data_IF_329817691819
#
_entry.id   IF_329817691819
#
_cell.length_a   1.000
_cell.length_b   1.000
_cell.length_c   1.000
_cell.angle_alpha   90.00
_cell.angle_beta   90.00
_cell.angle_gamma   90.00
#
_symmetry.space_group_name_H-M   'P 1'
#
loop_
_entity.id
_entity.type
_entity.pdbx_description
1 polymer ?
#
# COMPACT_ATOMS: atom_id res chain seq x y z
N UNK A 1 -63.43 -34.97 -7.79
CA UNK A 1 -61.67 -35.00 -8.79
C UNK A 1 -61.01 -33.17 -8.35
N UNK A 2 -62.00 -32.15 -8.67
CA UNK A 2 -61.62 -30.81 -8.87
C UNK A 2 -61.30 -30.01 -7.33
N UNK A 3 -62.00 -30.48 -6.50
CA UNK A 3 -61.93 -29.83 -5.43
C UNK A 3 -60.52 -30.05 -4.37
N UNK A 4 -60.28 -31.10 -4.54
CA UNK A 4 -59.02 -32.29 -3.82
C UNK A 4 -57.75 -31.28 -4.71
N UNK A 5 -58.13 -30.65 -5.47
CA UNK A 5 -56.92 -30.04 -6.34
C UNK A 5 -56.29 -28.54 -5.86
N UNK A 6 -57.64 -27.93 -5.89
CA UNK A 6 -57.72 -26.23 -5.10
C UNK A 6 -57.01 -26.39 -3.70
N UNK A 7 -57.49 -27.44 -3.04
CA UNK A 7 -56.37 -27.33 -1.28
C UNK A 7 -55.29 -27.54 -1.37
N UNK A 8 -54.47 -28.21 -2.61
CA UNK A 8 -53.52 -28.69 -2.40
C UNK A 8 -52.62 -27.51 -3.16
N UNK A 9 -53.20 -26.73 -4.14
CA UNK A 9 -52.05 -25.77 -4.33
C UNK A 9 -52.32 -24.49 -3.19
N UNK A 10 -53.52 -24.02 -2.29
CA UNK A 10 -53.67 -22.96 -1.51
C UNK A 10 -52.40 -23.48 -0.24
N UNK A 11 -52.05 -24.84 0.26
CA UNK A 11 -51.17 -25.36 1.68
C UNK A 11 -49.71 -24.89 0.34
N UNK A 12 -49.68 -25.42 -0.90
CA UNK A 12 -48.23 -25.38 -1.36
C UNK A 12 -47.55 -23.07 -1.25
N UNK A 13 -48.66 -22.11 -1.67
CA UNK A 13 -48.63 -21.28 -1.68
C UNK A 13 -48.56 -20.34 -0.30
N UNK A 14 -48.98 -21.03 0.72
CA UNK A 14 -48.75 -20.55 1.98
C UNK A 14 -47.67 -21.01 2.77
N UNK A 15 -47.18 -22.37 2.26
CA UNK A 15 -45.53 -22.66 2.69
C UNK A 15 -45.00 -21.98 2.06
N UNK A 16 -44.25 -22.00 0.65
CA UNK A 16 -43.57 -20.76 -0.33
C UNK A 16 -43.61 -19.89 0.32
N UNK A 17 -44.83 -18.74 0.57
CA UNK A 17 -44.80 -17.47 1.66
C UNK A 17 -44.29 -17.83 2.96
N UNK A 18 -44.54 -18.19 3.33
CA UNK A 18 -43.96 -18.64 4.84
C UNK A 18 -42.95 -19.03 4.91
N UNK A 19 -42.05 -19.63 3.98
CA UNK A 19 -40.55 -19.45 3.61
C UNK A 19 -39.80 -18.40 2.87
N UNK A 20 -40.63 -17.91 2.26
CA UNK A 20 -39.94 -16.67 1.90
C UNK A 20 -40.22 -15.54 2.78
N UNK A 21 -41.03 -15.09 3.99
CA UNK A 21 -40.78 -14.52 5.20
C UNK A 21 -40.01 -14.89 6.43
N UNK A 22 -39.77 -16.28 5.99
CA UNK A 22 -38.99 -16.29 6.86
C UNK A 22 -37.06 -16.36 6.60
N UNK A 23 -37.04 -15.99 5.10
CA UNK A 23 -35.75 -15.58 4.79
C UNK A 23 -35.60 -14.17 4.71
N UNK A 24 -36.53 -13.34 4.63
CA UNK A 24 -36.69 -11.78 4.69
C UNK A 24 -36.35 -11.69 6.61
N UNK A 25 -36.82 -12.55 7.12
CA UNK A 25 -36.40 -12.44 8.51
C UNK A 25 -34.84 -12.57 9.23
N UNK A 26 -34.03 -13.59 8.40
CA UNK A 26 -32.97 -13.83 8.59
C UNK A 26 -32.13 -13.38 7.54
N UNK A 27 -32.55 -12.21 6.92
CA UNK A 27 -31.18 -11.26 6.17
C UNK A 27 -30.27 -10.81 7.11
N UNK A 28 -28.81 -11.09 6.83
CA UNK A 28 -28.35 -9.88 8.18
C UNK A 28 -29.19 -8.65 7.92
N UNK A 29 -29.38 -7.81 9.22
CA UNK A 29 -29.53 -6.42 9.30
C UNK A 29 -29.21 -5.98 8.02
N UNK A 30 -29.40 -4.83 7.25
CA UNK A 30 -29.17 -3.83 6.11
C UNK A 30 -27.67 -2.77 6.85
N UNK A 31 -26.48 -3.13 7.09
CA UNK A 31 -25.44 -2.45 7.62
C UNK A 31 -26.27 -1.06 7.44
N UNK A 32 -26.51 -0.15 8.43
CA UNK A 32 -26.72 1.37 8.71
C UNK A 32 -26.08 2.08 7.88
N UNK A 33 -27.34 2.58 6.77
CA UNK A 33 -27.13 3.46 5.48
C UNK A 33 -25.84 3.99 5.17
N UNK A 34 -25.29 3.27 4.33
CA UNK A 34 -23.29 3.38 5.11
C UNK A 34 -22.91 4.73 5.03
N UNK A 35 -22.17 5.27 5.82
CA UNK A 35 -21.44 6.43 5.44
C UNK A 35 -20.56 6.35 4.34
N UNK A 36 -19.67 7.18 3.70
CA UNK A 36 -19.72 7.13 2.38
C UNK A 36 -17.41 6.82 2.92
N UNK A 37 -17.46 5.99 1.90
CA UNK A 37 -16.07 5.17 1.80
C UNK A 37 -15.22 6.54 1.90
N UNK A 38 -13.66 6.31 2.62
CA UNK A 38 -13.32 7.01 2.59
C UNK A 38 -12.06 6.70 1.38
N UNK A 39 -11.79 7.55 0.59
CA UNK A 39 -10.86 6.75 -0.56
C UNK A 39 -9.17 7.27 -0.23
N UNK A 40 -8.61 6.25 -0.09
CA UNK A 40 -7.36 6.54 0.43
C UNK A 40 -5.87 6.12 -0.89
N UNK A 41 -5.33 6.83 -1.05
CA UNK A 41 -4.56 6.54 -2.24
C UNK A 41 -3.20 6.30 -0.95
N UNK A 42 -2.13 5.09 -1.65
CA UNK A 42 -1.58 4.52 -0.10
C UNK A 42 -0.67 3.72 -0.91
N UNK A 43 1.05 4.05 -0.42
CA UNK A 43 2.15 3.70 -1.37
C UNK A 43 1.91 1.87 -0.82
N UNK A 44 1.98 1.17 -2.38
CA UNK A 44 2.34 -0.44 -1.90
C UNK A 44 3.40 -0.91 -0.88
N UNK A 45 4.10 -0.12 -0.85
CA UNK A 45 5.18 -0.76 0.86
C UNK A 45 4.32 -0.68 1.63
N UNK A 46 3.54 -0.44 2.41
CA UNK A 46 3.32 -0.03 3.58
C UNK A 46 1.64 -0.53 3.47
N UNK A 47 1.53 -1.17 2.29
CA UNK A 47 0.13 -1.74 2.12
C UNK A 47 -0.51 -3.22 3.39
N UNK A 48 0.15 -4.06 4.23
CA UNK A 48 0.04 -4.68 5.64
C UNK A 48 -0.79 -3.62 6.54
N UNK A 49 0.12 -3.02 6.97
CA UNK A 49 0.03 -2.66 8.07
C UNK A 49 -1.45 -1.42 7.81
N UNK A 50 -1.55 -0.86 6.90
CA UNK A 50 -2.43 0.04 6.24
C UNK A 50 -3.70 -0.58 6.11
N UNK A 51 -3.48 -1.61 6.01
CA UNK A 51 -4.63 -2.80 5.50
C UNK A 51 -5.24 -3.20 7.21
N UNK A 52 -4.50 -3.29 8.10
CA UNK A 52 -5.00 -4.18 9.32
C UNK A 52 -5.53 -2.88 9.97
N UNK A 53 -5.20 -1.70 10.13
CA UNK A 53 -5.76 -0.16 11.06
C UNK A 53 -7.40 -0.30 9.71
N UNK A 54 -7.29 -0.05 8.66
CA UNK A 54 -8.32 0.48 7.54
C UNK A 54 -9.61 -0.36 8.33
N UNK A 55 -8.87 -2.27 8.62
CA UNK A 55 -10.36 -2.79 8.65
C UNK A 55 -10.58 -2.56 10.01
N UNK A 56 -9.64 -2.62 11.55
CA UNK A 56 -10.07 -2.20 12.73
C UNK A 56 -10.98 -0.61 12.45
N UNK A 57 -10.79 0.10 11.99
CA UNK A 57 -11.13 1.59 12.01
C UNK A 57 -12.59 1.09 11.47
N UNK A 58 -12.96 0.22 10.04
CA UNK A 58 -14.26 0.69 9.83
C UNK A 58 -14.80 -0.61 10.93
N UNK A 59 -14.39 -1.31 11.67
CA UNK A 59 -15.23 -2.31 12.82
C UNK A 59 -15.42 -1.07 13.54
N UNK A 60 -14.79 -0.51 14.15
CA UNK A 60 -14.56 0.60 15.45
C UNK A 60 -15.99 1.67 14.92
N UNK A 61 -15.72 2.10 14.21
CA UNK A 61 -16.54 3.33 13.08
C UNK A 61 -17.45 3.01 12.25
N UNK A 62 -17.23 2.05 11.48
CA UNK A 62 -18.48 1.92 10.65
C UNK A 62 -18.23 2.91 9.13
N UNK A 63 -16.91 3.42 8.99
CA UNK A 63 -16.81 4.26 8.03
C UNK A 63 -15.43 3.24 7.29
N UNK A 64 -15.99 2.66 5.80
CA UNK A 64 -15.23 1.84 4.75
C UNK A 64 -14.13 2.79 4.71
N UNK A 65 -12.50 2.22 4.33
CA UNK A 65 -11.73 2.54 3.99
C UNK A 65 -10.92 1.68 2.17
N UNK A 66 -12.15 2.82 1.45
CA UNK A 66 -11.32 2.09 0.01
C UNK A 66 -9.73 2.76 -0.37
N UNK A 67 -8.62 1.42 0.05
CA UNK A 67 -7.73 1.31 -0.53
C UNK A 67 -7.00 1.18 -1.84
N UNK A 68 -6.28 2.50 -2.38
CA UNK A 68 -5.87 2.08 -3.61
C UNK A 68 -3.99 2.41 -3.70
N UNK A 69 -3.98 1.23 -4.29
CA UNK A 69 -2.37 1.07 -4.48
C UNK A 69 -1.41 1.45 -5.39
N UNK A 70 -0.48 1.62 -5.23
CA UNK A 70 0.50 1.90 -6.38
C UNK A 70 1.95 2.35 -6.08
N UNK A 71 2.98 2.47 -6.70
CA UNK A 71 4.15 3.56 -6.41
C UNK A 71 3.90 4.99 -6.35
N UNK A 72 4.50 5.98 -5.31
CA UNK A 72 4.23 7.32 -5.18
C UNK A 72 4.12 8.00 -6.01
N UNK A 73 4.91 8.10 -7.43
CA UNK A 73 4.94 8.84 -8.23
C UNK A 73 3.87 8.87 -9.18
N UNK A 74 2.88 7.05 -9.42
CA UNK A 74 1.58 6.99 -10.03
C UNK A 74 0.74 7.51 -9.41
N UNK A 75 0.84 7.41 -8.16
CA UNK A 75 -0.10 7.68 -7.02
C UNK A 75 -0.21 9.57 -6.88
N UNK A 76 0.54 10.06 -7.06
CA UNK A 76 0.76 11.23 -7.08
C UNK A 76 0.05 12.06 -8.79
N UNK A 77 0.38 11.19 -9.66
CA UNK A 77 0.45 11.59 -11.16
C UNK A 77 -1.88 11.25 -11.22
N UNK A 78 -1.78 10.28 -10.74
CA UNK A 78 -3.37 10.17 -10.31
C UNK A 78 -4.06 11.22 -9.68
N UNK A 79 -3.77 11.41 -8.63
CA UNK A 79 -4.57 12.67 -7.75
C UNK A 79 -3.98 14.01 -8.49
N UNK A 80 -3.20 14.61 -9.31
CA UNK A 80 -3.36 15.71 -10.04
C UNK A 80 -4.31 15.64 -11.09
N UNK A 81 -4.59 14.55 -11.60
CA UNK A 81 -5.80 14.48 -13.01
C UNK A 81 -6.74 14.42 -12.07
N UNK A 82 -7.30 13.60 -11.62
CA UNK A 82 -8.51 13.09 -10.58
C UNK A 82 -8.61 14.57 -10.11
N UNK A 83 -7.88 14.75 -9.45
CA UNK A 83 -8.65 15.52 -7.92
C UNK A 83 -9.13 15.68 -7.26
N UNK A 84 -9.68 14.03 -7.04
CA UNK A 84 -10.34 13.55 -5.78
C UNK A 84 -9.76 12.50 -5.16
N UNK A 85 -10.56 12.35 -4.26
CA UNK A 85 -9.66 11.47 -2.95
C UNK A 85 -9.84 12.19 -1.70
N UNK A 86 -9.73 11.30 -0.60
CA UNK A 86 -9.37 11.92 0.84
C UNK A 86 -8.16 11.67 1.55
N UNK A 87 -7.39 10.81 1.21
CA UNK A 87 -6.11 10.52 1.98
C UNK A 87 -4.98 10.11 1.13
N UNK A 88 -3.65 10.62 1.26
CA UNK A 88 -2.45 10.45 0.54
C UNK A 88 -1.23 9.97 1.74
N UNK A 89 -1.13 8.57 1.00
CA UNK A 89 0.38 8.13 1.99
C UNK A 89 1.41 7.85 0.92
N UNK A 90 2.60 8.67 0.92
CA UNK A 90 3.24 8.37 -0.11
C UNK A 90 4.69 7.41 0.41
N UNK A 91 5.41 6.63 -0.03
CA UNK A 91 6.59 6.28 0.81
C UNK A 91 7.76 7.28 0.74
N UNK A 92 7.73 8.34 0.38
CA UNK A 92 8.64 9.61 1.40
C UNK A 92 8.24 10.59 1.11
N UNK A 93 9.04 11.67 1.78
CA UNK A 93 8.24 12.98 2.12
C UNK A 93 8.04 13.91 0.98
N UNK A 94 9.36 13.32 0.02
CA UNK A 94 9.78 14.15 -1.33
C UNK A 94 8.01 14.10 -2.02
N UNK A 95 7.49 13.48 -2.10
CA UNK A 95 6.01 12.70 -2.84
C UNK A 95 5.41 13.93 -2.35
N UNK A 96 5.27 14.19 -0.84
CA UNK A 96 4.69 14.62 0.15
C UNK A 96 4.54 16.51 0.55
N UNK A 97 6.05 16.52 -0.15
CA UNK A 97 6.18 17.89 -0.59
C UNK A 97 5.52 18.10 -1.66
N UNK A 98 5.87 17.69 -2.85
CA UNK A 98 5.87 17.88 -4.37
C UNK A 98 3.60 17.85 -3.78
N UNK A 99 2.93 16.93 -3.65
CA UNK A 99 2.30 17.56 -3.16
C UNK A 99 1.00 18.44 -2.79
N UNK A 100 2.02 18.96 -1.45
CA UNK A 100 1.54 20.46 -1.19
C UNK A 100 2.25 21.44 -2.14
N UNK A 101 3.15 21.41 -2.95
CA UNK A 101 3.76 22.63 -3.65
C UNK A 101 2.50 22.48 -4.85
N UNK A 102 2.03 21.38 -5.19
CA UNK A 102 0.79 21.04 -6.06
C UNK A 102 -0.58 21.66 -5.49
N UNK A 103 -0.68 21.79 -4.51
CA UNK A 103 -1.76 22.77 -3.62
C UNK A 103 -2.72 21.62 -3.21
N UNK A 104 -2.57 20.55 -3.09
CA UNK A 104 -3.13 19.13 -3.17
C UNK A 104 -3.78 18.46 -1.66
N UNK A 105 -2.41 19.17 -0.80
CA UNK A 105 -2.31 19.16 0.78
C UNK A 105 -3.16 19.76 1.72
N UNK A 106 -3.77 19.37 2.32
CA UNK A 106 -4.96 19.91 3.66
C UNK A 106 -3.81 19.71 4.69
N UNK A 107 -3.74 18.85 5.15
CA UNK A 107 -2.98 18.43 6.47
C UNK A 107 -1.99 17.18 6.52
N UNK A 108 -0.67 17.70 7.03
CA UNK A 108 -0.20 16.41 6.81
C UNK A 108 0.42 16.09 8.21
N UNK A 109 0.58 14.58 8.46
CA UNK A 109 0.78 13.61 9.97
C UNK A 109 2.19 12.63 9.62
N UNK A 110 3.54 12.82 10.07
CA UNK A 110 4.30 11.99 10.17
C UNK A 110 4.10 10.51 10.80
N UNK A 111 3.87 9.60 10.23
CA UNK A 111 3.90 8.36 10.94
C UNK A 111 5.02 7.22 11.01
N UNK A 112 6.15 7.07 10.69
CA UNK A 112 7.27 6.18 10.66
C UNK A 112 8.32 6.71 9.89
N UNK A 113 9.77 6.19 10.27
CA UNK A 113 10.66 6.17 9.34
C UNK A 113 11.07 4.65 8.61
N UNK A 114 11.80 4.67 7.22
CA UNK A 114 12.49 4.12 6.58
C UNK A 114 13.98 4.30 5.89
N UNK A 115 14.24 3.05 5.48
CA UNK A 115 15.46 3.42 4.98
C UNK A 115 15.43 2.52 3.52
N UNK A 116 16.35 2.77 2.38
CA UNK A 116 16.52 1.78 1.49
C UNK A 116 17.78 0.45 2.11
N UNK A 117 17.29 -0.93 1.59
CA UNK A 117 18.33 -1.72 1.75
C UNK A 117 18.43 -2.45 0.46
N UNK A 118 19.83 -3.61 0.77
CA UNK A 118 19.54 -4.51 -0.53
C UNK A 118 19.18 -5.78 0.44
N UNK A 119 17.79 -6.42 -0.72
CA UNK A 119 17.33 -7.57 -0.45
C UNK A 119 17.69 -8.63 -1.35
N UNK A 120 17.61 -10.07 -0.73
CA UNK A 120 18.16 -11.09 -1.32
C UNK A 120 17.02 -12.42 -0.63
N UNK A 121 16.95 -13.16 -0.95
CA UNK A 121 16.21 -14.65 -0.62
C UNK A 121 17.27 -15.17 0.54
N UNK A 122 16.80 -15.36 1.38
CA UNK A 122 17.40 -16.49 2.95
C UNK A 122 18.52 -16.96 2.21
N UNK A 123 19.76 -16.70 3.36
CA UNK A 123 21.04 -17.80 3.05
C UNK A 123 21.93 -16.90 1.96
N UNK A 124 21.43 -16.11 1.52
CA UNK A 124 22.53 -14.99 0.80
C UNK A 124 23.13 -15.77 -0.23
N UNK A 125 22.42 -16.44 -1.26
CA UNK A 125 23.49 -18.03 -1.93
C UNK A 125 24.20 -17.46 -2.97
N UNK A 126 24.09 -15.42 -3.22
CA UNK A 126 25.15 -14.72 -4.40
C UNK A 126 26.01 -14.10 -3.06
N UNK A 127 25.89 -14.12 -2.48
CA UNK A 127 26.91 -13.57 -1.17
C UNK A 127 27.02 -12.02 -1.09
N UNK A 128 25.50 -11.06 -1.46
CA UNK A 128 25.81 -9.71 -1.48
C UNK A 128 25.77 -9.66 -0.23
N UNK A 129 26.64 -8.05 -0.53
CA UNK A 129 27.29 -7.67 0.94
C UNK A 129 27.24 -5.56 0.94
N UNK A 130 27.06 -5.63 -0.61
CA UNK A 130 27.67 -4.25 -0.73
C UNK A 130 26.91 -3.58 -2.08
N UNK A 131 26.79 -2.22 -2.30
CA UNK A 131 26.41 -1.78 -3.35
C UNK A 131 27.08 -2.64 -4.73
N UNK A 132 28.41 -2.86 -4.96
CA UNK A 132 29.25 -3.18 -5.78
C UNK A 132 28.87 -4.79 -6.37
N UNK A 133 28.65 -5.41 -5.28
CA UNK A 133 27.80 -6.63 -5.55
C UNK A 133 26.72 -6.86 -7.12
N UNK A 134 26.29 -5.90 -6.73
CA UNK A 134 24.63 -5.52 -7.40
C UNK A 134 25.44 -5.15 -8.88
N UNK A 135 26.28 -4.81 -8.70
CA UNK A 135 27.22 -4.67 -10.43
C UNK A 135 27.93 -5.88 -11.11
N UNK A 136 28.11 -7.16 -10.16
CA UNK A 136 28.42 -8.71 -10.50
C UNK A 136 27.37 -8.62 -11.68
N UNK A 137 28.17 -9.22 -13.16
CA UNK A 137 27.69 -9.72 -14.38
C UNK A 137 26.92 -11.13 -13.98
N UNK A 138 27.24 -11.90 -12.44
CA UNK A 138 26.29 -12.72 -12.33
C UNK A 138 25.19 -12.87 -11.31
N UNK A 139 24.93 -11.59 -11.50
CA UNK A 139 23.70 -11.17 -10.16
C UNK A 139 22.88 -10.30 -11.10
N UNK A 140 21.60 -10.70 -11.11
CA UNK A 140 20.04 -10.40 -11.50
C UNK A 140 19.51 -9.52 -10.51
N UNK A 141 19.56 -7.53 -10.77
CA UNK A 141 18.71 -7.03 -10.07
C UNK A 141 17.82 -6.25 -10.24
N UNK A 142 16.49 -6.27 -9.64
CA UNK A 142 15.19 -5.95 -9.63
C UNK A 142 15.65 -4.35 -9.16
N UNK A 143 14.88 -3.48 -9.48
CA UNK A 143 14.79 -1.60 -8.75
C UNK A 143 13.36 -1.52 -9.14
N UNK A 144 12.82 -0.60 -8.08
CA UNK A 144 12.00 0.13 -8.32
C UNK A 144 12.44 1.47 -9.08
N UNK A 145 11.44 1.63 -10.40
CA UNK A 145 11.75 2.51 -11.47
C UNK A 145 11.10 4.16 -10.46
N UNK A 146 12.57 4.72 -10.82
CA UNK A 146 12.37 5.86 -9.87
C UNK A 146 11.52 6.93 -10.38
N UNK A 147 11.17 6.93 -11.59
CA UNK A 147 9.60 7.96 -11.76
C UNK A 147 8.52 7.57 -11.26
N UNK A 148 8.48 6.06 -10.89
CA UNK A 148 6.69 5.71 -10.42
C UNK A 148 6.65 5.49 -9.05
N UNK A 149 7.90 4.92 -8.26
CA UNK A 149 8.11 4.30 -6.69
C UNK A 149 9.30 5.45 -6.01
N UNK A 150 9.11 5.32 -4.64
CA UNK A 150 9.43 6.45 -4.09
C UNK A 150 10.77 5.89 -3.70
N UNK A 151 11.14 4.20 -3.13
CA UNK A 151 12.43 3.76 -3.49
C UNK A 151 13.53 4.26 -4.57
N UNK A 152 12.78 3.50 -5.63
CA UNK A 152 13.71 4.27 -6.72
C UNK A 152 14.18 6.09 -7.40
N UNK A 153 13.37 6.71 -6.80
CA UNK A 153 13.80 8.05 -6.76
C UNK A 153 15.29 8.33 -5.89
N UNK A 154 14.47 7.85 -4.57
CA UNK A 154 15.09 8.16 -3.21
C UNK A 154 16.64 7.70 -3.30
N UNK A 155 17.17 6.44 -4.08
CA UNK A 155 18.24 5.49 -4.29
C UNK A 155 18.73 6.54 -5.65
N UNK A 156 18.31 6.85 -6.58
CA UNK A 156 18.77 7.54 -7.87
C UNK A 156 19.38 9.00 -7.64
N UNK A 157 18.70 9.80 -6.79
CA UNK A 157 18.68 10.87 -6.08
C UNK A 157 20.31 10.84 -5.07
N UNK A 158 19.88 10.23 -4.31
CA UNK A 158 21.38 9.80 -3.55
C UNK A 158 22.40 9.14 -4.65
N UNK A 159 22.74 8.48 -5.25
CA UNK A 159 23.83 7.99 -6.04
C UNK A 159 23.82 8.69 -7.28
N UNK A 160 23.13 9.60 -7.68
CA UNK A 160 23.42 10.49 -8.79
C UNK A 160 24.44 11.79 -7.83
N UNK A 161 24.18 12.02 -6.48
CA UNK A 161 24.91 13.41 -5.90
C UNK A 161 26.23 12.58 -5.87
N UNK A 162 26.24 10.89 -5.50
CA UNK A 162 27.47 10.26 -5.30
C UNK A 162 28.60 10.18 -6.50
N UNK A 163 27.87 9.99 -7.74
CA UNK A 163 28.38 9.67 -9.14
C UNK A 163 28.39 8.12 -9.51
N UNK A 164 27.44 7.66 -8.64
CA UNK A 164 26.94 5.95 -8.51
C UNK A 164 26.12 5.20 -9.69
N UNK A 165 25.15 6.43 -9.60
CA UNK A 165 23.67 6.44 -10.04
C UNK A 165 24.08 5.54 -11.55
N UNK A 166 25.12 5.74 -12.67
CA UNK A 166 24.96 5.42 -13.95
C UNK A 166 25.49 3.72 -14.01
N UNK A 167 26.21 3.94 -12.83
CA UNK A 167 26.81 2.69 -13.24
C UNK A 167 26.06 1.24 -12.01
N UNK A 168 25.33 1.70 -11.31
CA UNK A 168 23.69 0.56 -11.30
C UNK A 168 23.00 0.71 -11.93
N UNK A 169 23.00 1.67 -12.29
CA UNK A 169 21.37 1.49 -13.51
C UNK A 169 21.53 0.98 -14.43
N UNK A 170 23.34 0.87 -14.88
CA UNK A 170 23.48 -0.26 -16.02
C UNK A 170 23.48 -1.83 -15.65
N UNK A 171 23.47 -2.23 -14.24
CA UNK A 171 23.45 -3.38 -14.02
C UNK A 171 22.19 -3.99 -13.62
N UNK A 172 20.80 -2.86 -13.50
CA UNK A 172 19.47 -3.18 -13.05
C UNK A 172 19.01 -4.37 -14.02
N UNK A 173 18.79 -5.80 -13.88
CA UNK A 173 17.92 -6.25 -14.75
C UNK A 173 16.47 -5.80 -15.17
N UNK A 174 15.99 -5.31 -14.13
CA UNK A 174 14.68 -4.97 -14.34
C UNK A 174 14.26 -3.77 -13.52
N UNK A 175 13.50 -3.23 -13.96
CA UNK A 175 12.56 -1.94 -13.29
C UNK A 175 11.39 -1.71 -13.09
N UNK A 176 10.56 -2.45 -11.77
CA UNK A 176 9.39 -2.05 -11.49
C UNK A 176 8.45 -1.08 -10.86
N UNK A 177 7.65 -1.22 -11.56
CA UNK A 177 6.10 -0.45 -10.91
C UNK A 177 6.24 0.18 -9.46
N UNK A 178 6.50 -1.00 -8.62
CA UNK A 178 6.40 -1.03 -6.81
C UNK A 178 7.85 -1.52 -6.56
N UNK A 179 7.63 -1.15 -5.43
CA UNK A 179 8.52 -1.76 -4.29
C UNK A 179 8.36 -3.58 -3.54
N UNK A 180 7.16 -3.57 -3.74
CA UNK A 180 6.46 -5.05 -3.67
C UNK A 180 7.03 -6.07 -4.99
N UNK A 181 6.74 -5.54 -6.21
CA UNK A 181 7.17 -6.09 -7.12
C UNK A 181 8.30 -6.53 -7.24
N UNK A 182 8.92 -5.75 -6.75
CA UNK A 182 10.50 -6.06 -6.63
C UNK A 182 10.90 -7.25 -5.75
N UNK A 183 10.60 -6.99 -4.36
CA UNK A 183 10.55 -8.13 -3.44
C UNK A 183 9.61 -9.08 -3.33
N UNK A 184 8.60 -8.98 -4.50
CA UNK A 184 8.23 -10.79 -5.30
C UNK A 184 9.06 -10.64 -6.04
N UNK A 185 9.93 -10.26 -6.97
CA UNK A 185 10.60 -10.90 -7.81
C UNK A 185 12.12 -11.80 -7.33
N UNK A 186 12.48 -11.11 -6.20
CA UNK A 186 13.45 -11.37 -5.55
C UNK A 186 12.78 -13.03 -4.88
N UNK A 187 11.74 -12.54 -4.70
CA UNK A 187 11.01 -13.66 -3.21
C UNK A 187 10.92 -15.46 -4.11
N UNK A 188 10.46 -14.92 -5.45
CA UNK A 188 10.41 -16.53 -6.27
C UNK A 188 11.97 -16.56 -7.26
N UNK A 189 12.84 -15.85 -6.47
CA UNK A 189 14.25 -16.21 -7.57
C UNK A 189 13.86 -15.64 -9.23
N UNK A 190 13.37 -14.59 -9.45
CA UNK A 190 13.40 -14.10 -10.88
C UNK A 190 14.49 -13.39 -11.14
N UNK A 191 15.01 -12.80 -9.54
CA UNK A 191 16.12 -11.96 -9.80
C UNK A 191 16.79 -12.42 -8.53
N UNK A 192 18.07 -12.14 -8.60
CA UNK A 192 18.94 -12.42 -7.18
C UNK A 192 19.08 -11.47 -6.21
N UNK A 193 19.02 -10.36 -6.46
CA UNK A 193 18.61 -9.01 -5.23
C UNK A 193 17.59 -8.14 -5.75
N UNK A 194 17.37 -7.15 -4.87
CA UNK A 194 16.89 -5.98 -4.97
C UNK A 194 17.19 -4.90 -4.20
N UNK A 195 16.84 -3.78 -4.34
CA UNK A 195 16.37 -2.31 -3.70
C UNK A 195 15.17 -2.11 -2.76
N UNK A 196 15.20 -2.12 -1.90
CA UNK A 196 13.44 -2.03 -1.25
C UNK A 196 13.42 -1.25 0.14
N UNK A 197 12.52 -0.79 0.78
CA UNK A 197 12.31 -0.12 2.15
C UNK A 197 12.20 -1.31 2.92
N UNK A 198 13.29 -1.39 4.07
CA UNK A 198 13.45 -1.81 5.28
C UNK A 198 12.34 -2.44 5.68
N UNK A 199 11.41 -1.72 5.40
CA UNK A 199 9.96 -1.85 6.24
C UNK A 199 9.14 -2.59 5.01
N UNK A 200 9.45 -2.69 3.65
CA UNK A 200 8.84 -3.68 2.96
C UNK A 200 9.56 -4.99 3.08
N UNK A 201 10.94 -5.05 2.95
CA UNK A 201 11.67 -6.16 3.17
C UNK A 201 11.18 -7.09 4.57
N UNK A 202 10.82 -6.84 5.66
CA UNK A 202 10.52 -7.57 7.06
C UNK A 202 8.96 -8.33 6.94
N UNK A 203 8.33 -7.44 5.32
CA UNK A 203 6.87 -7.72 5.37
C UNK A 203 7.17 -9.91 4.54
N UNK A 204 8.24 -10.03 4.35
CA UNK A 204 8.92 -11.03 3.22
C UNK A 204 9.65 -11.88 4.39
N UNK A 205 8.99 -12.78 4.94
CA UNK A 205 10.23 -14.09 6.16
C UNK A 205 10.60 -14.83 5.09
N UNK A 206 10.63 -14.61 3.76
CA UNK A 206 11.40 -15.36 2.58
C UNK A 206 12.41 -14.68 2.32
N UNK A 207 12.75 -13.30 2.57
CA UNK A 207 14.05 -12.77 2.38
C UNK A 207 14.79 -12.12 3.50
N UNK A 208 16.04 -11.83 3.25
CA UNK A 208 16.83 -11.36 4.43
C UNK A 208 17.45 -9.84 3.32
N UNK A 209 18.17 -9.06 4.00
CA UNK A 209 18.35 -7.45 4.26
C UNK A 209 19.97 -7.56 4.61
N UNK A 210 20.61 -6.84 3.89
CA UNK A 210 22.28 -5.81 4.09
C UNK A 210 21.43 -4.45 4.20
N UNK A 211 22.01 -3.97 5.43
CA UNK A 211 22.25 -2.04 5.17
C UNK A 211 23.38 -2.19 4.90
N UNK A 212 23.55 -0.92 3.72
CA UNK A 212 24.53 -0.21 3.05
C UNK A 212 24.73 1.16 3.71
N UNK A 213 26.09 0.97 4.17
CA UNK A 213 26.09 2.98 5.22
C UNK A 213 25.83 3.74 3.58
N UNK A 214 26.07 3.65 2.64
CA UNK A 214 25.67 4.73 1.62
C UNK A 214 24.46 5.02 1.54
N UNK A 215 23.37 3.94 2.21
CA UNK A 215 22.12 4.49 2.29
C UNK A 215 21.33 5.33 3.35
N UNK A 216 21.99 4.89 4.67
CA UNK A 216 21.65 5.60 5.95
C UNK A 216 21.51 7.58 5.53
N UNK A 217 22.06 7.95 4.40
CA UNK A 217 21.57 9.35 4.87
C UNK A 217 20.28 9.27 3.79
N UNK A 218 19.87 8.41 2.98
CA UNK A 218 18.58 8.31 2.46
C UNK A 218 17.40 8.17 3.61
N UNK A 219 17.72 7.84 4.74
CA UNK A 219 16.57 7.68 5.70
C UNK A 219 15.52 8.65 5.50
N UNK A 220 13.82 8.06 5.27
CA UNK A 220 12.87 8.85 4.48
C UNK A 220 11.82 8.70 5.88
N UNK A 221 11.25 9.91 6.00
CA UNK A 221 9.76 10.21 6.87
C UNK A 221 8.92 9.66 6.05
N UNK A 222 7.44 8.37 6.39
CA UNK A 222 6.57 8.44 5.58
C UNK A 222 5.63 9.13 6.66
N UNK A 223 4.58 9.99 5.48
CA UNK A 223 3.51 10.74 6.38
C UNK A 223 2.52 10.76 5.33
N UNK A 224 1.33 10.41 5.88
CA UNK A 224 0.02 10.67 5.41
C UNK A 224 -0.72 11.88 5.73
N UNK A 225 -1.05 12.46 4.24
CA UNK A 225 -2.15 13.52 4.07
C UNK A 225 -3.27 13.81 3.82
N UNK A 226 -4.36 14.49 4.45
CA UNK A 226 -5.59 14.71 4.11
C UNK A 226 -5.10 15.42 2.87
N UNK A 227 -6.25 14.91 2.00
CA UNK A 227 -6.27 15.79 0.72
C UNK A 227 -7.44 17.16 0.51
N UNK A 228 -6.95 18.40 -0.12
CA UNK A 228 -7.94 19.53 -0.34
C UNK A 228 -9.39 18.98 -0.70
N UNK A 229 -9.36 17.98 -1.55
CA UNK A 229 -10.43 17.60 -2.36
C UNK A 229 -11.43 16.48 -1.65
N UNK A 230 -11.11 16.16 -0.23
CA UNK A 230 -11.78 15.54 0.41
C UNK A 230 -12.78 16.14 0.61
N UNK A 231 -14.21 15.64 0.38
CA UNK A 231 -15.56 15.56 0.66
C UNK A 231 -15.71 15.10 2.05
N UNK A 232 -14.61 14.46 2.87
CA UNK A 232 -15.25 14.70 4.45
C UNK A 232 -13.81 14.73 5.12
N UNK A 233 -13.18 16.23 4.77
CA UNK A 233 -12.19 15.97 5.56
C UNK A 233 -12.01 15.99 7.37
N UNK A 234 -13.25 16.01 8.20
CA UNK A 234 -12.85 15.67 9.34
C UNK A 234 -12.87 14.13 9.19
N UNK A 235 -13.44 13.03 8.21
CA UNK A 235 -13.49 11.88 8.93
C UNK A 235 -12.26 11.51 8.30
N UNK A 236 -11.40 12.01 7.23
CA UNK A 236 -10.33 11.41 6.98
C UNK A 236 -8.80 12.21 7.74
N UNK A 237 -8.79 12.94 8.35
CA UNK A 237 -7.88 13.27 9.23
C UNK A 237 -8.75 12.62 10.53
N UNK A 238 -9.76 12.17 11.27
CA UNK A 238 -9.88 11.22 12.51
C UNK A 238 -9.00 9.51 12.05
N UNK A 239 -9.00 9.46 10.66
CA UNK A 239 -8.76 7.87 10.26
C UNK A 239 -6.98 8.59 10.28
N UNK A 240 -6.35 9.68 10.01
CA UNK A 240 -5.08 9.51 9.94
C UNK A 240 -4.28 9.85 11.10
N UNK A 241 -4.93 10.24 12.04
CA UNK A 241 -4.79 10.41 13.71
C UNK A 241 -4.68 8.64 14.24
N UNK A 242 -5.78 8.10 14.05
CA UNK A 242 -5.87 6.77 14.23
C UNK A 242 -4.93 6.16 13.97
N UNK A 243 -4.29 6.01 12.73
CA UNK A 243 -3.16 5.35 11.93
C UNK A 243 -1.92 5.89 12.60
N UNK A 244 -1.87 7.40 12.97
CA UNK A 244 -0.86 7.63 13.96
C UNK A 244 -0.66 7.46 15.83
N UNK A 245 -1.73 6.69 15.88
CA UNK A 245 -1.77 6.39 17.24
C UNK A 245 -0.88 5.29 18.12
N UNK A 246 -0.13 5.68 18.85
CA UNK A 246 0.59 4.40 18.96
C UNK A 246 0.25 3.29 19.60
N UNK A 247 -0.85 2.89 19.99
CA UNK A 247 -1.81 1.79 20.08
C UNK A 247 -2.66 1.14 18.98
N UNK A 248 -2.19 2.11 17.86
CA UNK A 248 -2.81 1.33 16.76
C UNK A 248 -1.98 1.22 15.25
N UNK A 249 -1.85 2.19 14.93
CA UNK A 249 -0.83 2.05 13.79
C UNK A 249 0.51 2.06 13.79
N UNK A 250 1.16 2.42 14.77
CA UNK A 250 2.25 2.03 15.00
C UNK A 250 2.51 1.03 15.89
N UNK A 251 1.89 0.40 15.85
CA UNK A 251 2.43 -1.40 16.53
C UNK A 251 2.24 -2.44 15.33
N UNK A 252 1.68 -1.80 14.18
CA UNK A 252 1.64 -2.77 13.32
C UNK A 252 2.47 -2.55 12.15
#
# INVERSE_FOLDING_TARGET
MKRLALFGSLVIVAGLTALLLRQSRNSPAAAPAGRKPLVFFCAAGIKPPVEAVAREYEQAFGIPIQLQYGGSGTLLSNLRVTQTGDLFLAGDESYVKSARELGLMAEVIPLARQRPVITFVKGNPKNIRTLEDLRRPDVRVAMANPDAASVGRTVRDLLERTGQWTALEKSVTVFKPTVNDVANDVKIGSVDAGIVWDATARQYPELDIVSVPLFDPAAETISIGVLKSSRQPDAALRFARYLDAPDKGQIQ
#
